data_IF_685050281946
#
_entry.id   IF_685050281946
#
_cell.length_a   1.000
_cell.length_b   1.000
_cell.length_c   1.000
_cell.angle_alpha   90.00
_cell.angle_beta   90.00
_cell.angle_gamma   90.00
#
_symmetry.space_group_name_H-M   'P 1'
#
loop_
_entity.id
_entity.type
_entity.pdbx_description
1 polymer ?
#
# COMPACT_ATOMS: atom_id res chain seq x y z
N UNK A 1 -15.86 11.31 -5.86
CA UNK A 1 -15.25 11.51 -6.97
C UNK A 1 -13.88 11.84 -7.55
N UNK A 2 -12.92 11.13 -6.91
CA UNK A 2 -11.38 11.40 -7.13
C UNK A 2 -10.84 10.41 -7.04
N UNK A 3 -10.51 9.55 -8.83
CA UNK A 3 -10.07 8.28 -9.01
C UNK A 3 -8.68 9.07 -9.44
N UNK A 4 -7.46 8.36 -9.02
CA UNK A 4 -6.13 8.42 -9.88
C UNK A 4 -5.61 6.99 -9.69
N UNK A 5 -4.35 6.87 -10.43
CA UNK A 5 -3.48 6.23 -10.31
C UNK A 5 -2.27 6.04 -9.53
N UNK A 6 -2.28 5.38 -8.74
CA UNK A 6 -1.72 4.91 -7.55
C UNK A 6 -0.53 4.32 -7.31
N UNK A 7 -0.06 3.87 -8.83
CA UNK A 7 1.22 2.65 -8.53
C UNK A 7 1.13 1.73 -9.75
N UNK A 8 2.10 1.18 -10.05
CA UNK A 8 2.07 -0.12 -11.09
C UNK A 8 2.69 -1.12 -10.28
N UNK A 9 2.52 -2.62 -11.15
CA UNK A 9 2.96 -3.76 -10.92
C UNK A 9 4.27 -3.72 -11.41
N UNK A 10 5.50 -4.58 -11.13
CA UNK A 10 6.40 -4.85 -10.83
C UNK A 10 6.78 -6.45 -10.52
N UNK A 11 7.41 -6.90 -11.32
CA UNK A 11 7.71 -8.27 -11.72
C UNK A 11 8.60 -8.50 -9.76
N UNK A 12 9.24 -7.86 -9.53
CA UNK A 12 10.41 -7.96 -8.28
C UNK A 12 9.99 -6.65 -7.19
N UNK A 13 10.09 -6.66 -6.28
CA UNK A 13 9.93 -8.07 -5.37
C UNK A 13 8.94 -8.35 -5.30
N UNK A 14 8.88 -10.18 -5.61
CA UNK A 14 7.57 -10.45 -5.45
C UNK A 14 6.70 -10.82 -4.35
N UNK A 15 6.27 -10.85 -4.31
CA UNK A 15 4.49 -10.76 -2.56
C UNK A 15 4.56 -9.43 -1.72
N UNK A 16 5.22 -8.40 -2.36
CA UNK A 16 5.71 -7.29 -1.47
C UNK A 16 4.78 -6.10 -2.43
N UNK A 17 4.33 -5.02 -1.01
CA UNK A 17 3.27 -3.77 -1.77
C UNK A 17 4.83 -3.02 -1.40
N UNK A 18 5.25 -1.72 -2.34
CA UNK A 18 6.20 -0.71 -2.20
C UNK A 18 5.52 0.58 -1.81
N UNK A 19 5.41 1.40 -0.99
CA UNK A 19 4.84 2.72 -0.65
C UNK A 19 6.07 3.70 -0.94
N UNK A 20 6.07 5.03 -2.08
CA UNK A 20 6.79 5.62 -2.32
C UNK A 20 6.65 7.09 -1.87
N UNK A 21 7.48 7.43 -0.44
CA UNK A 21 7.16 8.31 0.49
C UNK A 21 7.41 10.02 -0.44
N UNK A 22 7.12 11.19 0.18
CA UNK A 22 6.94 12.07 -0.71
C UNK A 22 8.51 12.62 -0.77
N UNK A 23 9.76 11.83 0.22
CA UNK A 23 11.04 12.21 0.34
C UNK A 23 11.07 11.44 -0.91
N UNK A 24 10.77 10.47 -1.62
CA UNK A 24 10.83 9.70 -3.06
C UNK A 24 11.75 8.26 -2.34
N UNK A 25 11.98 7.89 -0.87
CA UNK A 25 12.20 6.46 -0.50
C UNK A 25 11.33 5.55 -0.78
N UNK A 26 11.69 4.50 -0.65
CA UNK A 26 10.46 3.56 -0.86
C UNK A 26 10.36 2.84 0.72
N UNK A 27 9.29 2.16 1.47
CA UNK A 27 8.97 1.58 2.17
C UNK A 27 7.97 0.21 1.72
N UNK A 28 8.30 -0.93 2.25
CA UNK A 28 7.40 -2.10 2.48
C UNK A 28 5.95 -1.40 3.33
N UNK A 29 4.74 -1.34 2.24
CA UNK A 29 3.52 -1.96 2.85
C UNK A 29 3.44 -3.02 3.70
N UNK A 30 2.92 -3.05 4.88
CA UNK A 30 3.07 -4.22 5.35
C UNK A 30 1.30 -4.40 5.71
N UNK A 31 0.56 -5.44 5.68
CA UNK A 31 -0.38 -6.04 6.10
C UNK A 31 -1.28 -5.43 7.35
N UNK A 32 -2.23 -5.15 7.92
CA UNK A 32 -2.79 -5.06 9.15
C UNK A 32 -3.16 -6.48 9.80
N UNK A 33 -2.88 -6.66 10.70
CA UNK A 33 -2.74 -7.90 11.40
C UNK A 33 -4.75 -8.03 11.78
N UNK A 34 -5.23 -7.04 11.98
CA UNK A 34 -6.74 -6.83 12.06
C UNK A 34 -7.36 -5.53 11.69
N UNK A 35 -8.68 -5.27 11.91
CA UNK A 35 -8.90 -4.37 11.23
C UNK A 35 -9.56 -3.85 13.13
N UNK A 36 -9.25 -1.79 12.84
CA UNK A 36 -8.88 -1.44 14.25
C UNK A 36 -10.68 -0.95 14.69
N UNK A 37 -11.82 -0.92 13.76
CA UNK A 37 -12.73 -0.70 14.02
C UNK A 37 -13.68 -1.63 14.04
N UNK A 38 -14.81 -1.75 15.16
CA UNK A 38 -15.45 -2.55 15.55
C UNK A 38 -16.47 -2.46 14.42
N UNK A 39 -17.05 -3.66 13.70
CA UNK A 39 -18.39 -3.13 13.01
C UNK A 39 -18.08 -2.11 12.14
N UNK A 40 -16.79 -1.95 11.38
CA UNK A 40 -16.89 -0.71 10.40
C UNK A 40 -17.19 -1.47 9.31
N UNK A 41 -17.91 -2.28 8.78
CA UNK A 41 -19.15 -2.62 7.39
C UNK A 41 -20.17 -3.43 8.24
#
# INVERSE_FOLDING_TARGET
RQATIIGEFRNEPTGMVLIKTELGAERILGTLEGEHVPRIC
#
